data_IF_536798289999
#
_entry.id   IF_536798289999
#
_cell.length_a   1.000
_cell.length_b   1.000
_cell.length_c   1.000
_cell.angle_alpha   90.00
_cell.angle_beta   90.00
_cell.angle_gamma   90.00
#
_symmetry.space_group_name_H-M   'P 1'
#
loop_
_entity.id
_entity.type
_entity.pdbx_description
1 polymer ?
#
# COMPACT_ATOMS: atom_id res chain seq x y z
N UNK A 1 9.26 -16.86 -42.70
CA UNK A 1 9.14 -16.38 -40.99
C UNK A 1 8.48 -15.00 -40.60
N UNK A 2 8.17 -14.81 -39.81
CA UNK A 2 7.30 -13.77 -39.51
C UNK A 2 8.31 -12.65 -38.99
N UNK A 3 8.80 -12.10 -40.03
CA UNK A 3 9.84 -11.13 -39.75
C UNK A 3 10.29 -10.31 -38.34
N UNK A 4 11.21 -10.44 -37.87
CA UNK A 4 11.32 -9.31 -36.89
C UNK A 4 11.79 -8.17 -37.12
N UNK A 5 10.70 -7.12 -36.54
CA UNK A 5 10.77 -5.77 -37.38
C UNK A 5 11.59 -5.06 -36.90
N UNK A 6 12.33 -4.59 -37.89
CA UNK A 6 13.71 -3.70 -37.73
C UNK A 6 13.29 -2.12 -37.21
N UNK A 7 14.00 -1.47 -36.32
CA UNK A 7 13.96 -0.12 -36.33
C UNK A 7 13.97 0.20 -37.80
N UNK A 8 14.16 0.00 -38.58
CA UNK A 8 14.20 1.07 -39.61
C UNK A 8 12.26 0.01 -40.65
N UNK A 9 11.97 -0.76 -40.76
CA UNK A 9 10.64 -1.29 -40.55
C UNK A 9 9.84 -0.37 -39.88
N UNK A 10 9.67 -0.25 -38.68
CA UNK A 10 8.99 1.07 -37.51
C UNK A 10 9.06 2.23 -38.10
N UNK A 11 10.01 3.05 -38.48
CA UNK A 11 10.23 4.06 -39.00
C UNK A 11 9.83 3.93 -40.46
N UNK A 12 9.77 3.39 -41.20
CA UNK A 12 9.12 3.39 -42.70
C UNK A 12 7.46 3.13 -42.75
N UNK A 13 7.13 3.16 -41.22
CA UNK A 13 5.78 2.60 -41.08
C UNK A 13 4.98 3.87 -40.44
N UNK A 14 5.77 4.78 -39.56
CA UNK A 14 5.51 5.87 -38.86
C UNK A 14 5.27 6.82 -39.96
N UNK A 15 3.93 7.30 -40.47
CA UNK A 15 3.37 8.57 -41.11
C UNK A 15 2.97 9.51 -40.12
N UNK A 16 3.36 11.25 -40.00
CA UNK A 16 3.26 11.69 -38.95
C UNK A 16 3.12 11.49 -37.13
N UNK A 17 2.12 11.21 -36.99
CA UNK A 17 2.29 10.40 -35.42
C UNK A 17 1.23 9.64 -35.41
N UNK A 18 1.20 8.55 -36.28
CA UNK A 18 0.84 7.22 -36.62
C UNK A 18 1.20 6.27 -37.17
N UNK A 19 1.53 5.28 -36.16
CA UNK A 19 2.76 3.99 -36.33
C UNK A 19 1.50 2.49 -36.59
N UNK A 20 1.49 2.19 -38.22
CA UNK A 20 0.57 1.45 -38.51
C UNK A 20 1.37 0.02 -38.87
N UNK A 21 1.20 -0.73 -37.76
CA UNK A 21 1.77 -2.51 -37.81
C UNK A 21 0.56 -3.27 -37.70
N UNK A 22 -0.38 -2.60 -38.52
CA UNK A 22 -1.67 -3.54 -38.44
C UNK A 22 -0.86 -4.85 -39.69
N UNK A 23 -1.50 -6.09 -39.50
CA UNK A 23 -1.81 -7.31 -41.13
C UNK A 23 -0.13 -7.03 -41.20
N UNK A 24 0.79 -7.19 -40.02
CA UNK A 24 1.91 -7.26 -40.11
C UNK A 24 2.89 -8.74 -39.56
N UNK A 25 1.16 -9.94 -39.21
CA UNK A 25 1.69 -11.01 -38.84
C UNK A 25 2.47 -10.77 -37.67
N UNK A 26 2.32 -9.93 -36.56
CA UNK A 26 2.83 -9.78 -35.59
C UNK A 26 2.21 -11.06 -34.48
N UNK A 27 3.31 -12.06 -33.95
CA UNK A 27 2.64 -13.09 -32.76
C UNK A 27 3.12 -12.20 -31.47
N UNK A 28 4.69 -11.34 -31.31
CA UNK A 28 4.66 -10.00 -30.33
C UNK A 28 5.02 -8.76 -30.59
N UNK A 29 4.54 -8.41 -29.31
CA UNK A 29 5.10 -6.71 -29.95
C UNK A 29 6.00 -6.43 -29.81
N UNK A 30 6.73 -5.68 -30.87
CA UNK A 30 8.26 -5.02 -30.50
C UNK A 30 8.52 -3.97 -29.73
N UNK A 31 8.37 -3.78 -28.65
CA UNK A 31 8.08 -2.67 -27.61
C UNK A 31 9.42 -2.09 -27.96
N UNK A 32 10.83 -2.97 -27.55
CA UNK A 32 12.06 -1.89 -28.14
C UNK A 32 12.10 -1.53 -29.00
N UNK A 33 11.62 -1.61 -30.50
CA UNK A 33 11.58 -0.63 -31.69
C UNK A 33 10.82 0.18 -32.22
N UNK A 34 9.86 0.04 -31.34
CA UNK A 34 8.59 0.65 -31.28
C UNK A 34 8.97 2.42 -30.26
N UNK A 35 9.36 1.79 -29.09
CA UNK A 35 9.89 2.72 -28.29
C UNK A 35 10.99 4.09 -28.90
N UNK A 36 11.57 3.53 -30.57
CA UNK A 36 12.50 3.94 -30.51
C UNK A 36 11.95 5.38 -31.56
N UNK A 37 11.06 5.20 -32.00
CA UNK A 37 10.13 6.13 -32.53
C UNK A 37 9.60 7.04 -31.90
N UNK A 38 10.49 8.08 -31.40
CA UNK A 38 9.95 9.03 -30.07
C UNK A 38 8.62 9.86 -30.36
N UNK A 39 7.86 10.25 -31.97
CA UNK A 39 6.99 10.94 -32.05
C UNK A 39 5.65 10.32 -32.75
N UNK A 40 4.60 9.58 -32.03
CA UNK A 40 3.71 8.58 -32.53
C UNK A 40 2.89 9.05 -31.15
N UNK A 41 1.71 8.77 -31.67
CA UNK A 41 0.52 9.19 -30.35
C UNK A 41 -0.57 8.50 -30.42
N UNK A 42 -0.28 7.73 -31.83
CA UNK A 42 -1.48 6.77 -32.29
C UNK A 42 -0.71 5.22 -32.88
N UNK A 43 -0.87 4.20 -32.34
CA UNK A 43 -0.57 2.87 -32.78
C UNK A 43 -1.85 2.06 -33.04
N UNK A 44 -1.51 1.67 -33.87
CA UNK A 44 -2.39 0.64 -34.80
C UNK A 44 -1.39 -0.89 -34.87
N UNK A 45 -1.98 -1.62 -34.03
CA UNK A 45 -1.63 -2.73 -34.10
C UNK A 45 -2.73 -4.10 -34.69
N UNK A 46 -3.63 -3.85 -34.83
CA UNK A 46 -4.98 -4.72 -35.32
C UNK A 46 -4.75 -5.68 -36.36
N UNK A 47 -4.73 -6.38 -36.68
CA UNK A 47 -5.12 -7.88 -37.22
C UNK A 47 -4.05 -8.54 -37.24
N UNK A 48 -3.33 -8.34 -36.29
CA UNK A 48 -2.27 -9.90 -36.08
C UNK A 48 -2.38 -11.36 -35.12
N UNK A 49 -1.60 -11.57 -34.71
CA UNK A 49 -1.26 -12.85 -34.18
C UNK A 49 -1.27 -12.50 -32.32
N UNK A 50 -1.34 -11.25 -32.27
CA UNK A 50 -1.62 -10.81 -30.64
C UNK A 50 -1.97 -11.74 -29.54
N UNK A 51 -1.38 -12.79 -28.67
CA UNK A 51 -2.19 -13.82 -27.99
C UNK A 51 -1.71 -12.90 -26.30
N UNK A 52 -0.85 -11.78 -26.29
CA UNK A 52 -0.47 -11.17 -25.05
C UNK A 52 -0.22 -9.95 -25.23
N UNK A 53 0.25 -9.21 -24.16
CA UNK A 53 1.14 -7.56 -24.46
C UNK A 53 2.57 -8.02 -23.67
N UNK A 54 3.30 -7.91 -24.05
CA UNK A 54 4.65 -8.06 -23.03
C UNK A 54 4.76 -6.87 -21.75
N UNK A 55 4.98 -7.16 -20.52
CA UNK A 55 5.31 -6.73 -19.54
C UNK A 55 5.98 -5.11 -19.10
N UNK A 56 6.39 -5.15 -20.50
CA UNK A 56 6.85 -3.87 -20.13
C UNK A 56 6.01 -2.53 -21.84
N UNK A 57 4.79 -3.16 -22.16
CA UNK A 57 3.95 -2.71 -23.01
C UNK A 57 3.79 -1.02 -22.77
N UNK A 58 3.63 -1.19 -21.75
CA UNK A 58 2.96 -0.06 -21.05
C UNK A 58 4.12 1.44 -21.11
N UNK A 59 5.55 0.91 -21.30
CA UNK A 59 6.44 1.95 -21.56
C UNK A 59 6.07 3.28 -22.38
N UNK A 60 5.55 2.93 -23.56
CA UNK A 60 4.46 3.50 -24.20
C UNK A 60 3.64 4.18 -24.24
N UNK A 61 4.25 5.27 -23.09
CA UNK A 61 3.08 6.06 -22.30
C UNK A 61 2.81 7.34 -23.00
N UNK A 62 3.35 7.00 -24.23
CA UNK A 62 2.75 8.31 -25.44
C UNK A 62 1.66 8.59 -25.99
N UNK A 63 1.56 6.94 -26.07
CA UNK A 63 0.44 6.47 -26.75
C UNK A 63 -1.25 7.72 -26.25
N UNK A 64 -1.98 7.77 -27.36
CA UNK A 64 -3.25 8.44 -26.69
C UNK A 64 -4.74 7.61 -27.42
N UNK A 65 -4.36 7.08 -29.27
CA UNK A 65 -4.90 6.25 -29.25
C UNK A 65 -4.07 4.63 -29.73
N UNK A 66 -5.32 3.48 -29.30
CA UNK A 66 -4.15 2.29 -29.57
C UNK A 66 -5.57 1.39 -30.15
N UNK A 67 -5.10 0.55 -31.29
CA UNK A 67 -6.19 -0.20 -32.16
C UNK A 67 -5.11 -1.47 -31.64
N UNK A 68 -6.17 -2.51 -30.61
CA UNK A 68 -5.38 -3.95 -30.31
C UNK A 68 -6.51 -4.82 -31.23
N UNK A 69 -7.77 -4.23 -32.09
CA UNK A 69 -8.55 -5.41 -32.72
C UNK A 69 -8.31 -6.19 -33.44
N UNK A 70 -9.26 -7.39 -33.20
CA UNK A 70 -8.45 -9.06 -34.39
C UNK A 70 -7.85 -9.10 -34.28
N UNK A 71 -6.91 -9.35 -32.99
CA UNK A 71 -6.00 -10.41 -32.69
C UNK A 71 -6.31 -11.40 -31.53
N UNK A 72 -5.79 -12.25 -30.75
CA UNK A 72 -6.16 -13.09 -29.96
C UNK A 72 -5.67 -12.68 -28.46
N UNK A 73 -5.52 -11.75 -28.25
CA UNK A 73 -5.23 -11.32 -26.83
C UNK A 73 -6.65 -12.04 -25.79
N UNK A 74 -5.30 -12.20 -24.61
CA UNK A 74 -6.30 -13.60 -23.70
C UNK A 74 -6.16 -12.38 -22.30
N UNK A 75 -5.63 -11.62 -22.15
CA UNK A 75 -5.37 -10.70 -20.99
C UNK A 75 -4.76 -9.28 -21.66
N UNK A 76 -4.88 -8.13 -20.85
CA UNK A 76 -3.90 -6.77 -20.58
C UNK A 76 -3.08 -6.97 -19.85
N UNK A 77 -1.76 -6.86 -19.14
CA UNK A 77 -0.55 -7.11 -18.30
C UNK A 77 -1.57 -6.45 -17.44
N UNK A 78 -0.85 -6.37 -16.01
CA UNK A 78 -1.26 -5.29 -14.92
C UNK A 78 -0.77 -4.18 -14.61
N UNK A 79 0.11 -3.55 -15.26
CA UNK A 79 -0.16 -2.32 -15.58
C UNK A 79 -0.67 -1.53 -16.50
N UNK A 80 -1.43 -2.21 -17.36
CA UNK A 80 -1.51 -0.83 -18.89
C UNK A 80 -2.13 0.21 -18.14
N UNK A 81 -2.72 0.30 -17.04
CA UNK A 81 -3.24 1.59 -16.64
C UNK A 81 -2.60 2.64 -16.66
N UNK A 82 -0.79 2.33 -16.99
CA UNK A 82 0.28 3.79 -16.90
C UNK A 82 -0.06 4.15 -18.16
N UNK A 83 -0.22 3.97 -19.13
CA UNK A 83 -0.41 4.20 -20.31
C UNK A 83 -1.79 5.47 -19.78
N UNK A 84 -1.45 6.93 -18.98
CA UNK A 84 -2.03 8.04 -18.81
C UNK A 84 -2.21 8.47 -20.06
N UNK A 85 -1.68 8.83 -20.74
CA UNK A 85 -2.49 9.25 -21.94
C UNK A 85 -3.91 9.32 -22.80
N UNK A 86 -3.81 7.72 -22.74
CA UNK A 86 -4.81 6.98 -23.60
C UNK A 86 -6.20 7.59 -23.97
N UNK A 87 -6.68 7.60 -24.79
CA UNK A 87 -8.42 8.64 -24.79
C UNK A 87 -9.11 7.14 -25.84
N UNK A 88 -8.50 6.46 -26.68
CA UNK A 88 -9.14 5.68 -27.35
C UNK A 88 -8.70 4.46 -27.26
N UNK A 89 -8.95 2.90 -27.14
CA UNK A 89 -8.69 1.83 -27.05
C UNK A 89 -9.57 0.74 -27.67
N UNK A 90 -9.11 -0.19 -28.84
CA UNK A 90 -9.92 -0.63 -29.33
C UNK A 90 -9.36 -2.25 -29.11
N UNK A 91 -10.29 -3.30 -28.47
CA UNK A 91 -9.97 -4.66 -28.49
C UNK A 91 -11.16 -5.31 -29.11
N UNK A 92 -11.86 -4.99 -29.73
CA UNK A 92 -12.92 -5.63 -30.86
C UNK A 92 -12.17 -7.13 -31.43
N UNK A 93 -12.92 -8.51 -31.13
CA UNK A 93 -12.43 -9.28 -31.53
C UNK A 93 -11.25 -9.60 -31.17
N UNK A 94 -11.53 -10.48 -29.72
CA UNK A 94 -9.72 -10.82 -28.85
C UNK A 94 -10.60 -11.72 -28.01
N UNK A 95 -10.00 -12.58 -27.22
CA UNK A 95 -9.96 -13.65 -26.48
C UNK A 95 -10.56 -13.27 -24.96
N UNK A 96 -10.34 -11.83 -24.58
CA UNK A 96 -10.52 -11.40 -23.30
C UNK A 96 -11.68 -11.93 -22.40
N UNK A 97 -11.14 -12.57 -21.10
CA UNK A 97 -12.24 -12.68 -20.53
C UNK A 97 -12.19 -12.05 -19.28
N UNK A 98 -11.30 -11.14 -19.34
CA UNK A 98 -11.17 -10.17 -17.94
C UNK A 98 -10.39 -8.69 -18.11
N UNK A 99 -10.61 -8.04 -16.98
CA UNK A 99 -9.39 -6.72 -18.04
C UNK A 99 -8.82 -6.41 -16.41
N UNK A 100 -7.94 -5.85 -16.34
CA UNK A 100 -6.95 -5.33 -15.27
C UNK A 100 -7.44 -4.21 -14.71
N UNK A 101 -7.37 -4.42 -13.65
CA UNK A 101 -7.65 -3.58 -12.44
C UNK A 101 -7.02 -2.36 -12.75
N UNK A 102 -5.74 -2.49 -12.82
CA UNK A 102 -4.94 -0.44 -13.23
C UNK A 102 -5.80 0.02 -14.80
N UNK A 103 -6.95 -0.69 -15.63
CA UNK A 103 -7.40 0.09 -16.17
C UNK A 103 -8.25 1.16 -15.97
N UNK A 104 -8.69 0.73 -14.72
CA UNK A 104 -9.91 1.67 -13.91
C UNK A 104 -8.70 3.26 -13.66
N UNK A 105 -6.77 2.96 -13.49
CA UNK A 105 -6.62 4.05 -13.71
C UNK A 105 -7.00 5.26 -15.38
N UNK A 106 -7.26 5.21 -15.93
CA UNK A 106 -7.15 5.54 -17.52
C UNK A 106 -7.96 6.56 -17.35
N UNK A 107 -7.89 7.37 -16.45
CA UNK A 107 -9.30 8.96 -16.85
C UNK A 107 -9.03 9.57 -17.61
N UNK A 108 -8.47 9.36 -18.62
CA UNK A 108 -8.75 10.14 -20.21
C UNK A 108 -9.30 9.21 -21.39
N UNK A 109 -9.44 7.97 -20.78
CA UNK A 109 -9.63 7.21 -21.77
C UNK A 109 -11.61 7.73 -22.00
N UNK A 110 -11.89 7.83 -23.35
CA UNK A 110 -13.15 8.38 -23.77
C UNK A 110 -13.79 7.32 -24.75
N UNK A 111 -13.09 6.58 -25.36
CA UNK A 111 -13.55 5.15 -26.55
C UNK A 111 -13.09 4.26 -25.72
N UNK A 112 -14.06 2.89 -25.88
CA UNK A 112 -13.78 1.60 -25.55
C UNK A 112 -14.53 0.79 -26.02
N UNK A 113 -13.74 0.24 -27.08
CA UNK A 113 -14.83 -1.30 -27.43
C UNK A 113 -13.90 -2.42 -27.22
N UNK A 114 -14.87 -3.24 -26.89
CA UNK A 114 -14.79 -4.81 -25.97
C UNK A 114 -15.75 -6.11 -26.54
N UNK A 115 -16.51 -5.66 -27.62
CA UNK A 115 -17.20 -6.41 -28.27
C UNK A 115 -16.33 -8.01 -29.11
N UNK A 116 -17.09 -8.69 -29.48
CA UNK A 116 -16.61 -9.92 -30.01
C UNK A 116 -15.12 -10.15 -28.81
N UNK A 117 -15.35 -10.04 -27.37
CA UNK A 117 -14.63 -11.10 -26.42
C UNK A 117 -15.70 -11.92 -25.38
N UNK A 118 -14.78 -12.84 -25.23
CA UNK A 118 -15.25 -13.96 -23.96
C UNK A 118 -15.19 -13.25 -22.77
N UNK A 119 -16.19 -11.89 -22.74
CA UNK A 119 -15.81 -11.45 -21.19
C UNK A 119 -16.61 -12.24 -20.03
N UNK A 120 -16.33 -12.03 -18.87
CA UNK A 120 -17.30 -12.61 -17.54
C UNK A 120 -18.32 -11.43 -17.68
N UNK A 121 -19.75 -12.40 -17.20
CA UNK A 121 -21.10 -11.79 -17.23
C UNK A 121 -21.26 -10.29 -16.27
N UNK A 122 -20.00 -10.56 -15.41
CA UNK A 122 -19.82 -8.90 -14.91
C UNK A 122 -19.52 -7.94 -15.12
N UNK A 123 -18.28 -7.80 -15.94
CA UNK A 123 -18.19 -6.90 -16.80
C UNK A 123 -18.32 -7.00 -18.18
N UNK A 124 -19.00 -7.54 -19.22
CA UNK A 124 -20.11 -7.54 -20.21
C UNK A 124 -20.97 -6.31 -19.89
N UNK A 125 -22.02 -6.91 -18.71
CA UNK A 125 -22.78 -5.85 -18.73
C UNK A 125 -23.12 -4.52 -18.35
N UNK A 126 -21.19 -4.31 -17.45
CA UNK A 126 -21.13 -2.83 -17.49
C UNK A 126 -20.12 -2.35 -18.50
N UNK A 127 -19.85 -3.02 -19.56
CA UNK A 127 -19.18 -2.50 -20.91
C UNK A 127 -20.45 -1.96 -21.73
N UNK A 128 -21.55 -3.09 -21.66
CA UNK A 128 -22.15 -2.86 -22.76
C UNK A 128 -22.68 -2.73 -24.23
N UNK A 129 -23.17 -2.78 -24.67
CA UNK A 129 -23.13 -2.42 -26.52
C UNK A 129 -21.96 -1.67 -26.65
N UNK A 130 -21.20 -1.50 -28.10
CA UNK A 130 -20.67 -0.36 -28.69
C UNK A 130 -21.11 -0.54 -30.27
N UNK A 131 -22.47 0.13 -30.54
CA UNK A 131 -22.44 0.08 -32.35
C UNK A 131 -22.60 1.49 -32.30
N UNK A 132 -22.71 2.35 -32.11
CA UNK A 132 -22.30 3.93 -32.07
C UNK A 132 -21.09 4.42 -30.54
N UNK A 133 -20.71 5.65 -31.65
CA UNK A 133 -19.75 6.33 -31.00
C UNK A 133 -20.68 6.71 -29.33
N UNK A 134 -21.54 7.15 -29.31
CA UNK A 134 -22.04 7.49 -27.59
C UNK A 134 -21.91 5.95 -26.57
N UNK A 135 -22.28 4.88 -27.51
CA UNK A 135 -21.89 3.60 -26.16
C UNK A 135 -20.34 3.06 -26.30
N UNK A 136 -19.82 3.48 -27.52
CA UNK A 136 -18.52 3.02 -26.99
C UNK A 136 -17.64 4.27 -26.06
N UNK A 137 -18.39 5.65 -25.83
CA UNK A 137 -17.78 6.63 -25.39
C UNK A 137 -18.41 6.22 -23.29
N UNK A 138 -19.76 5.48 -22.97
CA UNK A 138 -20.20 5.15 -22.15
C UNK A 138 -19.80 3.83 -21.69
N UNK A 139 -18.88 2.59 -22.16
CA UNK A 139 -18.38 1.29 -22.00
C UNK A 139 -17.13 1.95 -21.30
N UNK A 140 -16.18 2.93 -21.95
CA UNK A 140 -15.07 3.50 -21.29
C UNK A 140 -15.47 4.36 -19.99
N UNK A 141 -16.38 5.00 -20.00
CA UNK A 141 -16.67 5.66 -18.78
C UNK A 141 -16.80 4.66 -17.75
N UNK A 142 -17.82 3.69 -17.99
CA UNK A 142 -18.45 3.04 -16.55
C UNK A 142 -17.76 1.93 -16.83
N UNK A 143 -16.96 0.91 -17.15
CA UNK A 143 -15.53 0.11 -17.26
C UNK A 143 -14.42 0.80 -16.46
N UNK A 144 -14.12 1.81 -16.60
CA UNK A 144 -12.98 2.69 -16.40
C UNK A 144 -13.47 3.02 -14.58
N UNK A 145 -15.05 3.62 -14.43
CA UNK A 145 -15.20 3.47 -12.97
C UNK A 145 -15.69 2.59 -12.28
N UNK A 146 -15.88 0.78 -12.84
CA UNK A 146 -16.32 -0.21 -12.41
C UNK A 146 -15.01 -0.45 -11.59
N UNK A 147 -14.00 -0.49 -12.55
CA UNK A 147 -12.98 -1.06 -12.15
C UNK A 147 -11.88 -0.64 -10.91
N UNK A 148 -12.16 1.30 -10.99
CA UNK A 148 -11.25 1.96 -10.01
C UNK A 148 -11.94 1.76 -8.57
N UNK A 149 -13.04 1.50 -8.38
CA UNK A 149 -14.36 1.39 -7.37
C UNK A 149 -14.10 -0.16 -6.84
N UNK A 150 -13.36 -1.51 -7.57
CA UNK A 150 -13.30 -2.61 -7.41
C UNK A 150 -11.85 -2.48 -6.79
N UNK A 151 -11.00 -1.94 -7.50
CA UNK A 151 -9.38 -1.68 -6.97
C UNK A 151 -9.71 -1.16 -5.58
N UNK A 152 -9.78 -0.10 -5.13
CA UNK A 152 -10.75 0.59 -4.21
C UNK A 152 -10.96 -0.14 -2.88
N UNK A 153 -11.95 -1.06 -3.53
CA UNK A 153 -12.70 -1.99 -2.06
C UNK A 153 -11.43 -3.00 -2.23
N UNK A 154 -10.65 -3.82 -3.14
CA UNK A 154 -10.04 -4.61 -2.88
C UNK A 154 -8.49 -4.26 -1.94
N UNK A 155 -8.41 -2.89 -1.82
CA UNK A 155 -7.35 -1.93 -1.33
C UNK A 155 -7.54 -2.50 0.30
N UNK A 156 -8.79 -1.73 0.50
CA UNK A 156 -9.52 -1.32 1.36
C UNK A 156 -9.85 -3.01 2.63
N UNK A 157 -9.88 -3.59 1.69
CA UNK A 157 -10.54 -5.42 2.19
C UNK A 157 -9.31 -5.61 2.88
N UNK A 158 -8.02 -5.96 1.74
CA UNK A 158 -6.56 -6.22 2.03
C UNK A 158 -6.01 -5.47 3.55
N UNK A 159 -6.37 -3.87 3.40
CA UNK A 159 -6.25 -3.21 4.70
C UNK A 159 -6.61 -3.40 5.82
N UNK A 160 -7.88 -4.29 5.70
CA UNK A 160 -9.12 -4.82 6.79
C UNK A 160 -8.09 -5.83 7.60
N UNK A 161 -8.08 -7.10 6.58
CA UNK A 161 -7.65 -7.95 6.69
C UNK A 161 -6.19 -8.31 7.70
N UNK A 162 -5.56 -7.45 7.14
CA UNK A 162 -3.90 -6.93 7.28
C UNK A 162 -4.24 -6.45 9.18
N UNK A 163 -4.80 -5.30 9.13
CA UNK A 163 -5.20 -5.11 10.56
C UNK A 163 -6.24 -5.97 11.50
N UNK A 164 -6.91 -6.75 10.56
CA UNK A 164 -7.57 -7.81 11.71
C UNK A 164 -6.41 -8.98 12.30
N UNK A 165 -5.56 -9.49 11.11
CA UNK A 165 -4.00 -9.90 11.38
C UNK A 165 -3.02 -9.72 12.59
N UNK A 166 -2.54 -8.18 12.50
CA UNK A 166 -1.90 -7.77 13.67
C UNK A 166 -3.25 -7.09 14.70
N UNK A 167 -4.33 -7.11 14.98
CA UNK A 167 -5.03 -7.05 15.57
C UNK A 167 -5.45 -8.63 17.06
N UNK A 168 -4.14 -9.31 16.35
CA UNK A 168 -4.50 -10.52 17.34
C UNK A 168 -3.84 -10.03 18.80
N UNK A 169 -4.58 -10.71 19.85
CA UNK A 169 -4.52 -10.80 21.41
C UNK A 169 -3.47 -9.74 22.10
N UNK A 170 -2.16 -10.45 21.05
CA UNK A 170 -0.80 -9.71 21.58
C UNK A 170 -0.66 -8.11 21.42
N UNK A 171 -1.58 -7.56 20.42
CA UNK A 171 -0.95 -6.02 20.15
C UNK A 171 -2.20 -5.22 21.44
N UNK A 172 -3.41 -5.68 21.97
CA UNK A 172 -4.39 -5.39 22.31
C UNK A 172 -3.56 -5.32 24.30
N UNK A 173 -3.13 -6.59 24.61
CA UNK A 173 -1.96 -7.12 25.68
C UNK A 173 -1.06 -6.07 25.65
N UNK A 174 -0.38 -6.27 24.84
CA UNK A 174 1.04 -4.99 24.93
C UNK A 174 0.67 -4.28 25.25
N UNK A 175 -0.62 -3.36 24.80
CA UNK A 175 -0.88 -1.93 25.01
C UNK A 175 -1.67 -1.81 26.00
N UNK A 176 -2.58 -2.82 26.83
CA UNK A 176 -2.77 -3.01 27.95
C UNK A 176 -1.47 -2.78 28.99
N UNK A 177 -1.12 -3.61 28.44
CA UNK A 177 0.54 -3.65 29.69
C UNK A 177 1.68 -2.40 29.18
N UNK A 178 1.80 -2.02 28.45
CA UNK A 178 1.78 -0.72 28.48
C UNK A 178 1.32 0.32 28.98
N UNK A 179 0.15 0.47 29.03
CA UNK A 179 -0.85 1.75 29.18
C UNK A 179 -0.69 1.06 31.44
N UNK A 180 -0.89 -0.01 31.61
CA UNK A 180 -0.72 -0.36 33.02
C UNK A 180 0.93 0.02 33.55
N UNK A 181 1.90 -0.11 32.80
CA UNK A 181 3.49 0.10 33.32
C UNK A 181 3.38 1.95 33.32
N UNK A 182 3.37 2.55 32.50
CA UNK A 182 3.09 3.85 32.22
C UNK A 182 2.36 3.97 33.53
N UNK A 183 0.64 3.77 33.81
CA UNK A 183 -0.04 4.11 35.48
C UNK A 183 0.87 3.94 36.78
N UNK A 184 1.74 2.39 36.80
CA UNK A 184 2.00 3.01 37.81
C UNK A 184 3.60 3.34 37.96
N UNK A 185 4.14 3.81 36.51
CA UNK A 185 5.37 4.52 37.26
C UNK A 185 4.64 6.07 37.69
N UNK A 186 3.14 6.47 36.87
CA UNK A 186 3.10 7.78 37.36
C UNK A 186 2.48 7.84 39.07
N UNK A 187 1.90 6.70 39.12
CA UNK A 187 1.56 6.40 40.48
C UNK A 187 2.68 7.05 41.48
N UNK A 188 3.89 5.73 41.21
CA UNK A 188 5.42 6.29 41.97
C UNK A 188 5.62 7.29 42.02
N UNK A 189 5.99 8.38 41.02
CA UNK A 189 6.36 9.42 40.92
C UNK A 189 5.55 10.12 41.62
N UNK A 190 4.29 10.39 41.53
CA UNK A 190 3.20 11.10 42.54
C UNK A 190 3.17 10.50 44.04
N UNK A 191 3.42 9.42 44.51
CA UNK A 191 4.31 9.06 45.60
C UNK A 191 5.23 9.20 46.18
N UNK A 192 6.59 9.71 45.35
CA UNK A 192 7.58 9.97 45.73
C UNK A 192 7.29 11.52 46.09
N UNK A 193 6.56 12.39 45.26
CA UNK A 193 6.71 13.62 45.34
C UNK A 193 5.97 14.31 46.74
N UNK A 194 4.86 13.40 46.52
CA UNK A 194 4.13 13.91 48.33
C UNK A 194 4.87 13.12 49.38
N UNK A 195 5.54 11.95 49.42
CA UNK A 195 5.74 11.16 50.23
C UNK A 195 7.56 11.89 50.80
N UNK A 196 8.20 12.33 49.91
CA UNK A 196 9.92 11.99 49.79
C UNK A 196 10.13 13.60 49.08
N UNK A 197 9.56 14.59 48.99
CA UNK A 197 9.88 15.56 48.59
C UNK A 197 9.07 16.97 48.90
N UNK A 198 7.74 16.66 48.98
CA UNK A 198 6.45 17.41 49.67
C UNK A 198 6.97 18.08 51.29
N UNK A 199 7.90 17.14 52.11
CA UNK A 199 8.16 17.12 53.39
C UNK A 199 9.38 17.56 53.53
N UNK A 200 10.15 17.91 52.54
CA UNK A 200 11.29 18.56 52.29
C UNK A 200 11.49 20.46 51.92
N UNK A 201 10.26 20.28 51.18
CA UNK A 201 9.73 21.92 51.49
C UNK A 201 9.16 22.53 52.49
N UNK A 202 8.05 21.88 52.47
CA UNK A 202 7.21 21.98 54.18
C UNK A 202 6.83 21.21 54.75
N UNK A 203 7.90 20.92 55.83
CA UNK A 203 7.71 19.61 56.76
C UNK A 203 6.64 19.90 57.97
N UNK A 204 6.32 20.77 58.40
CA UNK A 204 4.99 21.36 59.42
C UNK A 204 3.54 20.71 58.63
N UNK A 205 3.71 21.44 57.51
CA UNK A 205 1.77 21.08 56.55
C UNK A 205 2.22 19.36 56.14
N UNK A 206 3.09 19.16 56.01
CA UNK A 206 3.52 17.57 55.23
C UNK A 206 2.86 17.04 56.80
N UNK A 207 3.40 16.75 57.71
CA UNK A 207 2.86 16.11 58.84
C UNK A 207 1.72 16.25 59.36
N UNK A 208 1.05 17.63 59.03
CA UNK A 208 -0.43 17.70 59.75
C UNK A 208 -1.52 17.00 58.54
N UNK A 209 -0.95 16.44 57.16
CA UNK A 209 -1.64 15.80 56.01
C UNK A 209 -1.71 14.80 56.37
N UNK A 210 -0.28 14.01 56.47
CA UNK A 210 -0.23 12.51 56.97
C UNK A 210 -0.87 12.24 58.20
N UNK A 211 -1.25 12.85 59.15
CA UNK A 211 -1.85 12.78 60.20
C UNK A 211 -3.87 12.82 59.81
N UNK A 212 -3.76 13.22 59.24
CA UNK A 212 -5.01 13.83 58.50
C UNK A 212 -5.65 12.61 57.88
N UNK A 213 -4.39 11.68 56.89
CA UNK A 213 -4.68 10.74 56.09
C UNK A 213 -4.63 9.61 56.93
N UNK A 214 -3.89 9.50 57.50
CA UNK A 214 -3.79 8.26 58.71
C UNK A 214 -5.21 8.58 59.42
N UNK A 215 -5.95 9.06 59.86
CA UNK A 215 -6.65 9.83 61.04
C UNK A 215 -8.44 8.89 60.05
N UNK A 216 -8.17 9.45 58.89
CA UNK A 216 -9.92 9.26 58.19
C UNK A 216 -9.63 8.07 57.28
N UNK A 217 -8.58 7.85 57.03
CA UNK A 217 -8.31 6.78 56.02
C UNK A 217 -7.69 5.38 56.29
N UNK A 218 -7.54 4.99 57.68
CA UNK A 218 -7.22 3.98 58.00
C UNK A 218 -5.84 3.65 57.62
N UNK A 219 -4.83 4.41 56.81
CA UNK A 219 -4.02 3.87 56.17
C UNK A 219 -2.58 4.36 56.55
N UNK A 220 -1.40 4.19 57.33
CA UNK A 220 -0.47 4.02 58.26
C UNK A 220 1.02 4.68 57.33
N UNK A 221 0.30 5.80 56.75
CA UNK A 221 1.28 6.63 55.89
C UNK A 221 2.51 6.69 56.88
N UNK A 222 2.71 7.29 58.04
CA UNK A 222 3.95 7.72 58.85
C UNK A 222 4.87 6.18 58.75
N UNK A 223 4.64 5.85 59.17
CA UNK A 223 5.19 4.12 58.94
C UNK A 223 5.35 3.20 57.88
N UNK A 224 5.09 3.77 56.51
CA UNK A 224 5.31 3.37 55.23
C UNK A 224 6.24 4.87 54.88
N UNK A 225 6.45 5.81 55.41
CA UNK A 225 7.56 6.88 55.05
C UNK A 225 8.58 6.47 55.21
N UNK A 226 9.01 5.45 55.99
CA UNK A 226 10.14 4.81 56.00
C UNK A 226 10.85 4.08 54.80
N UNK A 227 9.91 3.30 54.19
CA UNK A 227 10.61 2.08 53.09
C UNK A 227 10.20 3.16 52.25
N UNK A 228 9.32 3.74 51.56
CA UNK A 228 9.07 5.00 50.89
C UNK A 228 10.70 5.84 50.90
N UNK A 229 11.03 6.06 51.26
CA UNK A 229 12.09 6.77 51.59
C UNK A 229 13.53 6.26 50.87
N UNK A 230 13.27 4.65 51.52
CA UNK A 230 14.46 3.70 50.99
C UNK A 230 14.34 3.13 49.85
N UNK A 231 12.74 3.10 48.94
CA UNK A 231 12.25 2.92 47.69
C UNK A 231 13.13 3.68 46.82
N UNK A 232 12.72 5.10 47.30
CA UNK A 232 12.90 6.04 46.41
C UNK A 232 14.44 6.37 46.51
N UNK A 233 15.38 6.59 47.09
CA UNK A 233 16.75 5.82 46.96
C UNK A 233 17.28 4.87 46.41
N UNK A 234 16.69 3.61 46.62
CA UNK A 234 17.12 2.60 45.51
C UNK A 234 16.22 2.98 44.24
N UNK A 235 15.36 3.45 43.75
CA UNK A 235 14.25 3.77 42.42
C UNK A 235 15.42 3.76 41.32
N UNK A 236 16.28 4.29 41.25
CA UNK A 236 17.49 4.97 40.17
C UNK A 236 17.98 3.83 39.82
N UNK A 237 18.07 3.02 40.71
CA UNK A 237 19.52 1.93 40.53
C UNK A 237 18.24 0.76 39.39
N UNK A 238 17.21 0.43 40.24
CA UNK A 238 16.18 -0.23 39.68
C UNK A 238 15.80 -0.13 38.39
N UNK A 239 15.00 1.36 38.68
CA UNK A 239 14.95 1.46 37.07
C UNK A 239 16.09 1.15 35.96
N UNK A 240 17.30 1.66 36.32
CA UNK A 240 18.21 1.39 35.32
C UNK A 240 18.62 -0.34 35.01
N UNK A 241 18.30 -1.06 35.94
CA UNK A 241 18.54 -2.56 35.61
C UNK A 241 17.01 -2.89 34.57
N UNK A 242 15.83 -1.91 35.28
CA UNK A 242 14.81 -2.81 34.50
C UNK A 242 14.39 -2.38 33.04
N UNK A 243 15.23 -1.03 32.84
CA UNK A 243 15.65 -0.54 31.38
C UNK A 243 16.33 -1.67 30.76
N UNK A 244 17.56 -1.73 30.90
CA UNK A 244 18.73 -2.43 30.32
C UNK A 244 18.06 -4.01 30.31
N UNK A 245 17.04 -4.42 30.98
CA UNK A 245 16.43 -5.50 30.92
C UNK A 245 15.63 -5.52 29.99
N UNK A 246 14.76 -4.81 29.67
CA UNK A 246 14.07 -4.08 28.61
C UNK A 246 14.35 -3.73 27.57
N UNK A 247 15.62 -3.30 27.12
CA UNK A 247 16.23 -2.81 26.05
C UNK A 247 16.74 -4.39 25.33
N UNK A 248 17.09 -5.38 26.14
CA UNK A 248 17.64 -6.63 26.08
C UNK A 248 16.85 -7.41 25.80
N UNK A 249 15.53 -7.53 26.01
CA UNK A 249 14.45 -8.20 25.53
C UNK A 249 13.92 -7.78 23.88
N UNK A 250 13.73 -6.02 23.60
CA UNK A 250 13.27 -5.53 22.27
C UNK A 250 14.12 -6.47 21.13
N UNK A 251 15.66 -6.37 21.81
CA UNK A 251 16.06 -6.58 20.99
C UNK A 251 16.61 -7.65 19.73
N UNK A 252 16.65 -8.97 21.33
CA UNK A 252 16.26 -10.39 21.10
C UNK A 252 14.90 -10.39 20.49
N UNK A 253 13.84 -9.86 20.45
CA UNK A 253 12.01 -9.54 19.99
C UNK A 253 12.86 -9.45 18.19
N UNK A 254 13.20 -7.94 17.95
CA UNK A 254 14.02 -7.27 16.78
C UNK A 254 14.39 -8.81 16.06
N UNK A 255 15.17 -8.84 16.74
CA UNK A 255 16.60 -9.91 15.79
C UNK A 255 15.90 -11.25 15.35
N UNK A 256 14.93 -12.11 16.20
CA UNK A 256 14.01 -12.67 15.69
C UNK A 256 13.33 -12.78 14.60
N UNK A 257 12.62 -11.16 14.23
CA UNK A 257 11.64 -10.88 13.43
C UNK A 257 12.16 -10.73 12.31
N UNK A 258 13.60 -10.13 12.49
CA UNK A 258 14.12 -9.29 11.24
C UNK A 258 15.25 -10.42 10.61
N UNK A 259 15.47 -11.08 11.56
CA UNK A 259 16.27 -12.09 10.61
C UNK A 259 16.48 -13.11 9.71
N UNK A 260 14.78 -12.96 8.99
CA UNK A 260 14.03 -13.96 8.06
C UNK A 260 14.52 -13.08 7.09
N UNK A 261 15.03 -11.33 6.84
CA UNK A 261 14.76 -10.36 5.73
C UNK A 261 16.40 -9.74 5.70
N UNK A 262 17.46 -10.55 6.48
CA UNK A 262 18.64 -9.78 6.13
C UNK A 262 19.44 -8.33 6.41
N UNK A 263 18.13 -7.97 7.32
CA UNK A 263 18.89 -6.69 7.80
C UNK A 263 19.12 -6.81 9.15
N UNK A 264 20.11 -7.03 10.23
CA UNK A 264 20.92 -6.17 10.85
C UNK A 264 20.85 -4.86 11.14
N UNK A 265 20.52 -4.62 12.62
CA UNK A 265 20.08 -3.11 12.79
C UNK A 265 21.87 -2.33 12.92
N UNK A 266 22.17 -1.43 12.71
CA UNK A 266 23.82 -0.61 12.23
C UNK A 266 23.45 -0.59 13.77
N UNK A 267 24.81 -1.05 14.25
CA UNK A 267 25.53 -1.08 15.58
C UNK A 267 25.95 0.69 15.76
N UNK A 268 24.75 1.12 16.64
CA UNK A 268 24.94 2.81 16.61
C UNK A 268 23.80 3.51 17.43
N UNK A 269 22.12 2.61 17.20
CA UNK A 269 21.43 3.18 17.48
C UNK A 269 21.42 3.00 19.38
N UNK A 270 21.59 4.34 20.05
CA UNK A 270 21.08 4.45 21.63
C UNK A 270 19.49 5.11 20.88
N UNK A 271 19.11 4.09 21.93
CA UNK A 271 17.54 4.64 21.46
C UNK A 271 17.83 5.85 23.33
N UNK A 272 17.14 7.02 22.89
CA UNK A 272 17.28 7.93 23.93
C UNK A 272 15.75 7.75 25.02
#
# INVERSE_FOLDING_TARGET
MPGKLSAKDIKDKLFDDNLDLSLCELEDVPVREIAIARRFSILDLSNNYLTTLPTNFATLAQIVKLDLSKNQLTELPENFGDLKQLRHLDLYGNQISRLPLSLGQLKKLKWLDLKENPLTPSVASIAGPCNNPKECQDCARNVVKYLANVAVTIEEEKLRRFTAAQGGTCYSLCQIFYQAVLLSIVIMLLAVLFVAVFPVYNYEKSEEFFTYVEKHFDFPLKGIRHEIIKLAKAFPVIMEDWINTAILYLKELYNRYFNHTGKLLPDGYKLV
#
